data_IF_515004641986
#
_entry.id   IF_515004641986
#
_cell.length_a   1.000
_cell.length_b   1.000
_cell.length_c   1.000
_cell.angle_alpha   90.00
_cell.angle_beta   90.00
_cell.angle_gamma   90.00
#
_symmetry.space_group_name_H-M   'P 1'
#
loop_
_entity.id
_entity.type
_entity.pdbx_description
1 polymer ?
#
# COMPACT_ATOMS: atom_id res chain seq x y z
N UNK A 1 -21.38 14.37 -17.01
CA UNK A 1 -20.85 15.58 -17.57
C UNK A 1 -19.97 15.50 -18.10
N UNK A 2 -18.90 16.48 -18.84
CA UNK A 2 -17.79 16.39 -19.59
C UNK A 2 -16.66 15.70 -19.25
N UNK A 3 -16.36 15.76 -17.56
CA UNK A 3 -14.99 15.41 -16.66
C UNK A 3 -15.80 14.23 -17.40
N UNK A 4 -16.79 13.10 -16.30
CA UNK A 4 -16.40 11.49 -16.41
C UNK A 4 -16.46 11.36 -17.96
N UNK A 5 -16.96 11.79 -19.19
CA UNK A 5 -16.46 11.37 -20.78
C UNK A 5 -15.16 11.64 -21.14
N UNK A 6 -14.38 12.15 -20.63
CA UNK A 6 -12.82 12.31 -20.46
C UNK A 6 -11.94 11.76 -20.23
N UNK A 7 -12.63 11.33 -18.43
CA UNK A 7 -12.27 10.25 -17.72
C UNK A 7 -12.91 8.63 -18.46
N UNK A 8 -13.29 8.47 -19.44
CA UNK A 8 -13.80 6.93 -19.80
C UNK A 8 -12.92 7.30 -21.04
N UNK A 9 -12.96 8.13 -21.69
CA UNK A 9 -12.10 8.10 -23.15
C UNK A 9 -10.14 7.99 -22.50
N UNK A 10 -10.01 8.69 -21.68
CA UNK A 10 -8.92 8.78 -20.87
C UNK A 10 -8.28 7.07 -20.94
N UNK A 11 -9.72 6.02 -20.39
CA UNK A 11 -9.25 4.52 -20.39
C UNK A 11 -8.89 3.89 -21.43
N UNK A 12 -8.99 4.61 -22.43
CA UNK A 12 -9.57 3.73 -23.42
C UNK A 12 -8.06 3.40 -24.14
N UNK A 13 -6.67 3.14 -23.67
CA UNK A 13 -6.14 2.41 -23.38
C UNK A 13 -5.64 0.75 -24.20
N UNK A 14 -4.58 0.59 -24.92
CA UNK A 14 -4.35 -0.96 -25.20
C UNK A 14 -4.10 -1.60 -24.35
N UNK A 15 -4.72 -2.78 -23.22
CA UNK A 15 -4.09 -2.97 -21.96
C UNK A 15 -4.10 -4.75 -22.89
N UNK A 16 -2.87 -5.37 -21.99
CA UNK A 16 -2.57 -7.02 -22.23
C UNK A 16 -4.46 -7.09 -22.36
N UNK A 17 -4.40 -8.76 -22.33
CA UNK A 17 -5.69 -9.19 -22.36
C UNK A 17 -6.05 -9.83 -21.31
N UNK A 18 -4.73 -9.85 -20.38
CA UNK A 18 -5.08 -10.51 -18.96
C UNK A 18 -4.80 -9.61 -18.12
N UNK A 19 -5.32 -8.53 -17.93
CA UNK A 19 -5.07 -6.88 -17.29
C UNK A 19 -6.00 -5.86 -18.01
N UNK A 20 -7.26 -5.66 -16.64
CA UNK A 20 -8.08 -4.64 -16.46
C UNK A 20 -7.28 -3.50 -15.54
N UNK A 21 -8.20 -2.16 -15.65
CA UNK A 21 -8.29 -1.14 -15.15
C UNK A 21 -8.47 -1.24 -13.51
N UNK A 22 -7.89 -0.87 -12.50
CA UNK A 22 -8.09 -1.07 -11.54
C UNK A 22 -8.31 0.16 -10.64
N UNK A 23 -7.68 1.22 -10.86
CA UNK A 23 -7.96 2.68 -10.79
C UNK A 23 -8.11 3.90 -12.10
N UNK A 24 -8.44 5.00 -12.44
CA UNK A 24 -8.62 5.37 -13.33
C UNK A 24 -7.97 7.14 -11.90
N UNK A 25 -7.12 7.42 -11.53
CA UNK A 25 -6.59 8.64 -11.00
C UNK A 25 -6.30 9.83 -11.81
N UNK A 26 -7.36 10.64 -11.83
CA UNK A 26 -6.83 12.41 -12.42
C UNK A 26 -6.03 12.59 -11.82
N UNK A 27 -4.86 13.10 -12.37
CA UNK A 27 -3.63 14.06 -12.23
C UNK A 27 -4.20 15.64 -12.53
N UNK A 28 -4.46 15.94 -14.16
CA UNK A 28 -4.56 16.92 -14.34
C UNK A 28 -5.64 17.33 -15.42
N UNK A 29 -6.40 18.45 -15.95
CA UNK A 29 -7.08 18.75 -16.56
C UNK A 29 -6.63 20.12 -17.63
N UNK A 30 -6.66 19.81 -19.09
CA UNK A 30 -6.21 20.82 -19.94
C UNK A 30 -7.68 21.67 -20.88
N UNK A 31 -7.69 22.83 -20.57
CA UNK A 31 -8.95 23.59 -21.20
C UNK A 31 -8.52 24.57 -22.23
N UNK A 32 -8.96 23.99 -23.44
CA UNK A 32 -8.69 24.66 -24.60
C UNK A 32 -7.11 24.56 -24.75
N UNK A 33 -6.01 25.96 -24.03
CA UNK A 33 -4.67 25.61 -24.24
C UNK A 33 -4.05 26.19 -22.65
N UNK A 34 -4.79 26.15 -21.88
CA UNK A 34 -4.66 26.18 -20.42
C UNK A 34 -3.97 25.00 -19.70
N UNK A 35 -3.07 24.91 -19.41
CA UNK A 35 -2.27 22.93 -18.99
C UNK A 35 -2.68 23.41 -17.39
N UNK A 36 -2.20 22.12 -16.48
CA UNK A 36 -2.26 22.11 -14.91
C UNK A 36 -3.96 22.31 -14.35
N UNK A 37 -4.85 22.31 -15.11
CA UNK A 37 -6.33 22.66 -14.31
C UNK A 37 -6.20 21.35 -12.96
N UNK A 38 -6.55 21.49 -11.92
CA UNK A 38 -6.92 20.25 -11.23
C UNK A 38 -8.65 20.47 -11.33
N UNK A 39 -9.36 21.09 -11.33
CA UNK A 39 -10.75 21.34 -11.36
C UNK A 39 -11.36 22.26 -12.89
N UNK A 40 -11.75 21.86 -13.62
CA UNK A 40 -12.21 22.26 -14.83
C UNK A 40 -13.93 22.69 -14.76
N UNK A 41 -14.35 22.12 -13.74
CA UNK A 41 -15.80 22.52 -13.03
C UNK A 41 -16.00 23.96 -13.09
N UNK A 42 -16.95 24.58 -14.03
CA UNK A 42 -17.33 26.24 -13.93
C UNK A 42 -16.62 26.84 -15.08
N UNK A 43 -15.78 26.00 -15.72
CA UNK A 43 -14.74 26.44 -17.03
C UNK A 43 -15.39 26.65 -17.97
N UNK A 44 -15.58 27.71 -19.20
CA UNK A 44 -15.70 27.48 -20.62
C UNK A 44 -15.05 26.89 -21.33
N UNK A 45 -14.90 26.26 -22.01
CA UNK A 45 -13.88 26.10 -23.53
C UNK A 45 -14.56 24.92 -24.76
N UNK A 46 -13.75 24.74 -25.77
CA UNK A 46 -14.29 24.31 -27.04
C UNK A 46 -13.52 22.88 -27.16
N UNK A 47 -12.48 22.48 -25.68
CA UNK A 47 -11.73 21.32 -25.40
C UNK A 47 -11.53 21.26 -24.28
N UNK A 48 -11.76 20.09 -23.55
CA UNK A 48 -11.44 19.39 -22.73
C UNK A 48 -10.51 18.40 -22.69
N UNK A 49 -9.38 18.10 -22.14
CA UNK A 49 -8.52 17.19 -22.11
C UNK A 49 -7.99 16.57 -20.52
N UNK A 50 -8.03 15.47 -19.96
CA UNK A 50 -7.55 14.93 -19.16
C UNK A 50 -6.68 14.22 -19.30
N UNK A 51 -5.20 14.28 -18.39
CA UNK A 51 -4.22 13.44 -17.74
C UNK A 51 -4.67 12.42 -16.91
N UNK A 52 -4.56 11.35 -16.92
CA UNK A 52 -4.86 10.11 -15.53
C UNK A 52 -3.99 9.69 -15.72
N UNK A 53 -3.45 8.97 -13.88
CA UNK A 53 -2.66 7.54 -13.98
C UNK A 53 -3.42 6.43 -13.93
N UNK A 54 -2.79 5.40 -14.47
CA UNK A 54 -3.68 4.30 -14.59
C UNK A 54 -3.32 3.11 -13.47
N UNK A 55 -3.57 2.63 -12.41
CA UNK A 55 -3.64 1.41 -11.61
C UNK A 55 -4.21 0.35 -12.80
N UNK A 56 -3.58 -0.82 -12.94
CA UNK A 56 -3.92 -2.06 -13.41
C UNK A 56 -3.32 -3.16 -12.75
N UNK A 57 -4.14 -4.26 -12.99
CA UNK A 57 -4.41 -5.65 -12.21
C UNK A 57 -4.21 -6.70 -13.29
N UNK A 58 -3.57 -7.81 -12.92
CA UNK A 58 -4.60 -8.95 -13.28
C UNK A 58 -5.30 -9.65 -13.15
N UNK A 59 -6.54 -9.50 -14.12
CA UNK A 59 -8.26 -9.77 -14.28
C UNK A 59 -8.25 -10.97 -13.58
N UNK A 60 -7.53 -12.06 -13.47
CA UNK A 60 -7.74 -13.69 -12.62
C UNK A 60 -7.74 -13.27 -10.97
N UNK A 61 -6.27 -12.54 -10.78
CA UNK A 61 -6.07 -11.83 -9.07
C UNK A 61 -6.96 -11.18 -8.85
N UNK A 62 -8.16 -10.20 -9.37
CA UNK A 62 -8.81 -9.54 -8.73
C UNK A 62 -10.53 -10.73 -8.64
N UNK A 63 -10.43 -11.36 -9.86
CA UNK A 63 -11.48 -12.26 -9.55
C UNK A 63 -11.31 -13.30 -8.51
N UNK A 64 -10.71 -13.68 -8.48
CA UNK A 64 -9.97 -14.98 -7.42
C UNK A 64 -10.66 -14.15 -5.62
N UNK A 65 -9.83 -12.89 -5.17
CA UNK A 65 -10.08 -11.97 -4.36
C UNK A 65 -11.44 -11.47 -4.35
N UNK A 66 -12.50 -11.82 -5.06
CA UNK A 66 -13.66 -11.33 -5.25
C UNK A 66 -14.61 -12.39 -4.90
N UNK A 67 -14.36 -13.38 -5.30
CA UNK A 67 -14.83 -14.40 -5.28
C UNK A 67 -14.86 -15.72 -3.78
N UNK A 68 -13.52 -15.29 -3.26
CA UNK A 68 -13.13 -16.01 -2.19
C UNK A 68 -13.90 -15.34 -1.16
N UNK A 69 -14.07 -13.90 -0.95
CA UNK A 69 -14.70 -12.93 0.08
C UNK A 69 -16.17 -13.59 -0.29
N UNK A 70 -17.12 -13.53 -1.70
CA UNK A 70 -18.54 -13.89 -1.57
C UNK A 70 -18.97 -15.45 -1.39
N UNK A 71 -18.11 -16.12 -1.41
CA UNK A 71 -18.42 -17.12 -1.34
C UNK A 71 -18.74 -17.41 0.35
N UNK A 72 -17.78 -16.21 1.14
CA UNK A 72 -18.17 -16.42 2.14
C UNK A 72 -19.51 -15.58 2.58
N UNK A 73 -20.27 -15.05 1.80
CA UNK A 73 -21.73 -14.60 2.08
C UNK A 73 -21.05 -13.03 2.07
N UNK A 74 -20.06 -12.34 1.76
CA UNK A 74 -19.69 -11.46 1.95
C UNK A 74 -19.73 -10.41 0.54
N UNK A 75 -20.41 -9.20 0.38
CA UNK A 75 -20.09 -8.39 -0.88
C UNK A 75 -19.12 -7.34 -1.10
N UNK A 76 -18.78 -7.64 -2.06
CA UNK A 76 -17.56 -6.71 -2.33
C UNK A 76 -17.73 -5.84 -2.99
N UNK A 77 -17.65 -4.73 -2.53
CA UNK A 77 -18.17 -3.18 -3.06
C UNK A 77 -17.17 -2.68 -4.06
N UNK A 78 -15.96 -3.26 -3.36
CA UNK A 78 -14.96 -2.67 -4.56
C UNK A 78 -13.71 -2.94 -4.52
N UNK A 79 -12.23 -3.45 -4.92
CA UNK A 79 -11.27 -3.18 -4.43
C UNK A 79 -10.42 -2.03 -4.97
N UNK A 80 -9.48 -1.93 -3.79
CA UNK A 80 -8.61 -0.80 -3.58
C UNK A 80 -7.29 -1.43 -4.11
N UNK A 81 -6.58 -0.27 -4.75
CA UNK A 81 -4.81 -0.51 -4.07
C UNK A 81 -4.62 0.12 -3.06
N UNK A 82 -4.22 -0.64 -2.66
CA UNK A 82 -3.30 -0.47 -1.32
C UNK A 82 -2.90 0.56 -0.93
N UNK A 83 -1.50 1.40 -1.39
CA UNK A 83 -1.10 2.59 -0.95
C UNK A 83 -2.13 4.00 -1.28
N UNK A 84 -3.24 3.42 -1.93
CA UNK A 84 -4.07 4.86 -2.40
C UNK A 84 -4.95 4.84 -0.76
N UNK A 85 -5.16 3.42 -0.33
CA UNK A 85 -6.39 3.48 0.71
C UNK A 85 -5.32 3.80 2.15
N UNK A 86 -4.10 3.40 2.34
CA UNK A 86 -3.00 3.85 3.42
C UNK A 86 -2.91 5.11 3.07
N UNK A 87 -2.27 5.93 1.80
CA UNK A 87 -2.58 7.08 2.07
C UNK A 87 -3.89 7.88 2.58
N UNK A 88 -4.77 7.38 1.99
CA UNK A 88 -6.47 8.17 2.84
C UNK A 88 -6.33 8.49 4.25
N UNK A 89 -6.05 6.95 5.28
CA UNK A 89 -5.73 7.10 6.63
C UNK A 89 -4.62 7.87 7.16
N UNK A 90 -3.57 8.39 6.38
CA UNK A 90 -2.42 8.62 6.99
C UNK A 90 -1.48 9.90 6.49
N UNK A 91 -1.74 10.36 5.23
CA UNK A 91 -1.40 11.29 4.69
C UNK A 91 -1.94 12.81 4.69
N UNK A 92 -1.50 13.91 5.15
CA UNK A 92 -2.54 15.66 4.85
C UNK A 92 -2.27 15.47 3.38
N UNK A 93 -3.65 16.43 3.31
CA UNK A 93 -3.39 17.08 2.14
C UNK A 93 -2.18 18.03 1.52
N UNK A 94 -1.42 19.20 2.07
CA UNK A 94 -0.31 19.68 2.39
C UNK A 94 1.04 18.59 1.65
N UNK A 95 0.84 17.34 2.52
CA UNK A 95 1.99 16.28 1.89
C UNK A 95 1.74 15.87 0.62
N UNK A 96 0.35 15.85 0.15
CA UNK A 96 0.31 15.09 -1.01
C UNK A 96 0.16 16.69 -2.46
N UNK A 97 0.40 17.59 -1.83
CA UNK A 97 0.36 18.88 -2.68
C UNK A 97 1.71 19.20 -2.57
N UNK A 98 2.81 19.22 -1.94
CA UNK A 98 3.80 19.64 -2.07
C UNK A 98 4.90 18.53 -2.48
N UNK A 99 4.83 17.10 -2.54
CA UNK A 99 5.25 15.97 -2.69
C UNK A 99 5.65 15.36 -1.33
N UNK A 100 5.15 13.91 -1.20
CA UNK A 100 5.11 12.70 -0.82
C UNK A 100 5.52 11.32 -1.17
N UNK A 101 6.11 10.47 -0.88
CA UNK A 101 5.48 9.52 -1.15
C UNK A 101 5.73 8.35 -0.12
N UNK A 102 4.17 7.47 -0.13
CA UNK A 102 3.43 6.46 0.54
C UNK A 102 4.60 5.11 0.11
N UNK A 103 5.33 4.66 1.27
CA UNK A 103 5.97 3.12 1.36
C UNK A 103 5.05 2.50 2.27
N UNK A 104 4.45 1.31 1.48
CA UNK A 104 3.28 -0.05 2.31
C UNK A 104 4.81 -0.67 2.37
N UNK A 105 5.29 -0.98 3.78
CA UNK A 105 6.20 -2.50 4.02
C UNK A 105 5.02 -3.71 4.28
N UNK A 106 5.05 -4.57 3.33
CA UNK A 106 4.14 -5.86 3.54
C UNK A 106 5.01 -7.03 3.98
N UNK A 107 4.30 -8.12 3.84
CA UNK A 107 4.87 -9.50 4.27
C UNK A 107 6.31 -9.65 3.08
N UNK A 108 5.55 -9.52 1.80
CA UNK A 108 5.84 -10.49 0.76
C UNK A 108 6.08 -8.94 -0.31
N UNK A 109 5.37 -8.17 -0.17
CA UNK A 109 5.73 -6.96 -1.12
C UNK A 109 6.17 -5.57 -0.33
N UNK A 110 6.26 -4.17 -1.10
CA UNK A 110 6.36 -3.12 -0.84
C UNK A 110 6.05 -2.57 -1.87
N UNK A 111 4.98 -1.70 -1.49
CA UNK A 111 4.19 -0.71 -1.89
C UNK A 111 4.27 0.13 -2.16
N UNK A 112 4.45 1.20 -3.34
CA UNK A 112 4.81 2.69 -3.26
C UNK A 112 3.52 3.55 -4.34
N UNK A 113 3.50 4.37 -3.38
CA UNK A 113 2.63 5.99 -4.41
C UNK A 113 3.46 6.87 -3.80
N UNK A 114 3.77 7.83 -4.95
CA UNK A 114 4.65 9.19 -5.06
C UNK A 114 2.75 10.03 -5.07
N UNK A 115 3.18 10.52 -4.30
CA UNK A 115 2.68 12.04 -4.49
C UNK A 115 2.57 13.03 -4.97
N UNK A 116 2.37 14.33 -5.82
CA UNK A 116 2.68 15.89 -6.22
C UNK A 116 1.76 16.68 -6.63
N UNK A 117 1.38 17.62 -6.34
CA UNK A 117 0.19 18.74 -6.45
C UNK A 117 -1.12 18.10 -6.27
N UNK A 118 -1.48 17.23 -5.39
CA UNK A 118 -2.36 16.61 -4.81
C UNK A 118 -2.65 15.35 -6.02
N UNK A 119 -1.84 15.22 -6.64
CA UNK A 119 -2.02 14.09 -7.55
C UNK A 119 -1.09 12.78 -7.74
N UNK A 120 -1.56 11.12 -7.64
CA UNK A 120 -0.46 10.16 -7.89
C UNK A 120 0.13 10.48 -9.27
N UNK A 121 1.35 10.66 -9.02
CA UNK A 121 2.43 10.85 -10.04
C UNK A 121 3.08 9.56 -10.52
N UNK A 122 3.30 8.56 -9.33
CA UNK A 122 3.84 7.54 -9.61
C UNK A 122 3.24 6.61 -8.37
N UNK A 123 3.65 4.79 -8.95
CA UNK A 123 2.99 4.24 -8.48
C UNK A 123 3.87 3.06 -8.80
N UNK A 124 4.48 1.89 -7.42
CA UNK A 124 4.94 0.62 -7.65
C UNK A 124 4.72 -0.55 -6.95
N UNK A 125 5.29 -1.36 -7.21
CA UNK A 125 5.14 -2.91 -6.27
C UNK A 125 6.80 -3.52 -6.56
N UNK A 126 7.01 -3.44 -5.17
CA UNK A 126 8.08 -4.46 -5.14
C UNK A 126 8.11 -5.72 -5.01
N UNK A 127 8.62 -6.56 -5.56
CA UNK A 127 8.29 -8.49 -4.83
C UNK A 127 8.85 -8.60 -3.85
N UNK A 128 9.55 -7.73 -2.75
CA UNK A 128 9.60 -8.00 -1.80
C UNK A 128 9.69 -7.06 -0.32
N UNK A 129 9.39 -7.98 0.84
CA UNK A 129 8.77 -7.39 1.67
C UNK A 129 9.43 -7.83 3.27
N UNK A 130 8.72 -7.76 4.28
CA UNK A 130 9.34 -8.18 5.81
C UNK A 130 9.63 -9.08 5.56
N UNK A 131 9.19 -10.61 5.12
CA UNK A 131 9.52 -11.98 5.39
C UNK A 131 10.92 -12.07 4.79
N UNK A 132 11.82 -11.62 3.89
CA UNK A 132 12.80 -11.64 3.36
C UNK A 132 13.63 -11.24 4.68
N UNK A 133 13.57 -10.71 5.82
CA UNK A 133 14.14 -10.24 6.72
C UNK A 133 13.81 -11.94 7.62
N UNK A 134 12.94 -12.28 7.85
CA UNK A 134 12.71 -13.15 8.52
C UNK A 134 13.55 -14.98 8.20
N UNK A 135 13.57 -14.45 6.73
CA UNK A 135 14.07 -15.55 5.68
C UNK A 135 15.33 -15.76 5.82
N UNK A 136 16.53 -14.43 5.78
CA UNK A 136 17.60 -14.16 6.50
C UNK A 136 17.93 -14.40 8.06
N UNK A 137 17.34 -14.34 8.87
CA UNK A 137 17.24 -14.23 10.23
C UNK A 137 17.43 -16.32 10.42
N UNK A 138 15.82 -16.80 9.80
CA UNK A 138 16.11 -18.31 9.75
C UNK A 138 17.23 -18.90 9.21
N UNK A 139 17.86 -18.81 8.24
CA UNK A 139 19.46 -18.74 7.45
C UNK A 139 20.07 -18.64 8.05
N UNK A 140 20.79 -17.63 8.56
CA UNK A 140 21.87 -17.21 9.59
C UNK A 140 22.15 -17.84 10.37
N UNK A 141 20.73 -17.83 11.55
CA UNK A 141 21.08 -18.52 13.00
C UNK A 141 20.26 -19.78 12.85
N UNK A 142 19.92 -20.92 11.55
CA UNK A 142 19.60 -21.83 11.30
C UNK A 142 18.37 -22.48 12.12
N UNK A 143 17.22 -21.11 12.29
CA UNK A 143 16.15 -21.65 12.91
C UNK A 143 14.72 -21.87 12.02
N UNK A 144 13.55 -22.28 12.05
CA UNK A 144 12.29 -22.17 11.82
C UNK A 144 12.30 -20.88 11.64
N UNK A 145 11.10 -20.52 10.47
CA UNK A 145 10.73 -19.18 9.99
C UNK A 145 10.10 -18.87 11.13
N UNK A 146 9.22 -19.52 12.04
CA UNK A 146 8.12 -19.05 12.92
C UNK A 146 9.21 -19.05 13.94
N UNK A 147 10.38 -19.86 14.50
CA UNK A 147 11.13 -18.61 15.71
C UNK A 147 11.58 -17.66 15.17
N UNK A 148 12.23 -17.18 13.63
CA UNK A 148 12.52 -16.36 13.48
C UNK A 148 12.07 -15.28 13.14
N UNK A 149 10.58 -15.24 12.75
CA UNK A 149 9.35 -14.27 13.00
C UNK A 149 9.61 -13.84 14.67
N UNK A 150 9.59 -15.05 15.48
CA UNK A 150 9.66 -14.16 16.65
C UNK A 150 10.60 -13.57 17.03
N UNK A 151 11.74 -14.30 16.87
CA UNK A 151 13.15 -13.51 17.12
C UNK A 151 13.49 -11.83 16.47
N UNK A 152 13.01 -11.96 15.03
CA UNK A 152 12.29 -10.52 14.07
C UNK A 152 11.39 -9.27 15.53
N UNK A 153 10.41 -9.96 15.42
CA UNK A 153 9.81 -9.41 16.25
C UNK A 153 9.59 -8.95 17.74
N UNK A 154 10.92 -9.27 18.55
CA UNK A 154 11.03 -9.39 20.42
C UNK A 154 12.09 -8.68 20.06
N UNK A 155 13.59 -8.53 18.91
CA UNK A 155 14.70 -8.23 19.13
C UNK A 155 15.13 -7.46 18.17
N UNK A 156 14.65 -7.68 16.88
CA UNK A 156 14.69 -6.73 15.71
C UNK A 156 15.32 -5.51 15.99
N UNK A 157 16.18 -4.92 15.57
CA UNK A 157 16.24 -3.95 14.79
C UNK A 157 16.57 -2.96 13.63
N UNK A 158 15.92 -2.44 12.88
CA UNK A 158 16.51 -2.36 11.34
C UNK A 158 18.08 -1.32 11.49
N UNK A 159 18.29 -0.63 12.43
CA UNK A 159 19.66 -0.22 12.39
C UNK A 159 20.43 -0.86 14.14
N UNK A 160 21.31 -1.73 13.05
CA UNK A 160 22.46 -2.58 14.33
C UNK A 160 23.48 -1.91 15.34
N UNK A 161 23.60 -0.46 15.21
CA UNK A 161 24.30 0.27 15.93
C UNK A 161 23.61 0.88 16.65
N UNK A 162 22.17 0.70 17.08
CA UNK A 162 20.92 0.95 18.35
C UNK A 162 20.87 -0.15 18.78
N UNK A 163 20.97 -1.19 19.02
CA UNK A 163 21.20 -2.78 19.25
C UNK A 163 21.93 -3.16 20.39
N UNK A 164 21.71 -3.49 21.29
CA UNK A 164 22.39 -4.38 22.55
C UNK A 164 23.46 -4.97 21.88
N UNK A 165 24.74 -5.35 22.65
CA UNK A 165 25.76 -6.08 22.06
C UNK A 165 25.86 -7.10 23.45
N UNK A 166 25.21 -6.83 24.59
CA UNK A 166 25.00 -7.40 25.55
C UNK A 166 24.10 -8.60 26.09
N UNK A 167 22.88 -7.92 25.58
CA UNK A 167 21.09 -8.93 25.61
C UNK A 167 21.70 -10.21 24.51
N UNK A 168 21.45 -11.11 24.98
CA UNK A 168 22.36 -12.58 24.62
C UNK A 168 20.11 -13.02 24.42
N UNK A 169 20.42 -13.78 23.49
CA UNK A 169 19.54 -14.16 22.44
C UNK A 169 19.46 -15.94 22.63
N UNK A 170 19.05 -16.80 23.29
CA UNK A 170 18.94 -17.85 23.54
C UNK A 170 18.44 -18.69 22.10
N UNK A 171 19.08 -19.51 21.43
CA UNK A 171 18.43 -20.09 20.00
C UNK A 171 17.86 -21.21 20.60
N UNK A 172 16.63 -21.78 19.84
CA UNK A 172 16.07 -23.10 19.97
C UNK A 172 17.28 -24.43 19.76
N UNK A 173 17.46 -25.54 20.58
CA UNK A 173 18.42 -26.24 20.22
C UNK A 173 17.93 -27.48 20.46
N UNK A 174 18.03 -28.56 19.74
CA UNK A 174 17.63 -30.03 19.65
C UNK A 174 18.21 -31.04 20.35
N UNK A 175 17.38 -31.97 21.05
CA UNK A 175 18.08 -32.88 22.02
C UNK A 175 19.72 -33.04 21.64
N UNK A 176 20.52 -32.92 21.96
CA UNK A 176 21.91 -33.87 22.01
C UNK A 176 22.48 -32.48 21.30
N UNK A 177 22.01 -31.19 20.54
CA UNK A 177 22.80 -29.92 20.21
C UNK A 177 23.20 -29.26 21.30
N UNK A 178 24.60 -28.46 21.33
CA UNK A 178 24.62 -27.54 22.20
C UNK A 178 23.70 -26.45 22.37
N UNK A 179 23.59 -25.48 23.27
CA UNK A 179 22.61 -24.43 23.31
C UNK A 179 23.55 -23.43 22.85
N UNK A 180 23.06 -22.48 21.51
CA UNK A 180 23.49 -21.44 21.16
C UNK A 180 23.14 -20.60 21.66
N UNK A 181 23.57 -18.88 21.83
CA UNK A 181 23.24 -17.78 21.90
C UNK A 181 23.96 -17.27 20.67
N UNK A 182 22.48 -16.16 20.74
CA UNK A 182 23.29 -14.95 19.63
C UNK A 182 23.04 -13.18 20.45
N UNK A 183 24.13 -12.40 20.08
CA UNK A 183 23.66 -10.83 20.77
C UNK A 183 22.47 -10.77 19.97
N UNK A 184 21.69 -9.38 20.44
CA UNK A 184 20.63 -8.39 19.50
C UNK A 184 21.18 -7.74 18.56
N UNK A 185 22.18 -7.61 18.88
CA UNK A 185 23.18 -6.21 17.37
C UNK A 185 23.83 -7.36 16.31
N UNK A 186 24.21 -8.44 16.83
CA UNK A 186 24.53 -9.50 15.53
C UNK A 186 23.08 -9.68 14.63
N UNK A 187 21.82 -9.81 15.67
CA UNK A 187 20.47 -10.06 14.57
C UNK A 187 20.06 -8.73 13.79
N UNK A 188 20.00 -8.09 14.54
CA UNK A 188 20.02 -6.48 13.98
C UNK A 188 20.97 -6.10 12.53
N UNK A 189 22.20 -6.88 12.51
CA UNK A 189 23.11 -6.48 11.24
C UNK A 189 22.14 -7.45 10.44
N UNK A 190 22.04 -8.63 10.03
CA UNK A 190 21.00 -9.27 8.90
C UNK A 190 19.72 -8.57 8.66
N UNK A 191 19.23 -7.69 9.86
CA UNK A 191 18.17 -7.15 9.61
C UNK A 191 18.48 -5.80 8.95
N UNK A 192 19.18 -5.19 9.06
CA UNK A 192 19.81 -4.08 8.87
C UNK A 192 20.09 -3.85 7.29
N UNK A 193 20.87 -5.00 7.25
CA UNK A 193 21.65 -5.03 5.81
C UNK A 193 20.13 -5.80 4.83
N UNK A 194 19.16 -6.59 5.16
CA UNK A 194 18.16 -6.17 4.27
C UNK A 194 17.34 -5.24 3.92
N UNK A 195 17.24 -4.16 5.36
CA UNK A 195 16.63 -3.37 4.47
C UNK A 195 16.83 -2.21 3.57
N UNK A 196 18.31 -2.13 3.94
CA UNK A 196 19.06 -1.34 2.77
C UNK A 196 18.86 -1.69 1.63
N UNK A 197 18.88 -2.93 1.63
CA UNK A 197 18.44 -3.35 0.08
C UNK A 197 17.23 -2.65 -0.21
N UNK A 198 15.86 -2.90 0.52
CA UNK A 198 14.82 -2.70 0.24
C UNK A 198 14.69 -1.41 0.32
N UNK A 199 15.86 -0.34 0.75
CA UNK A 199 15.70 1.54 0.83
C UNK A 199 15.99 1.13 -0.28
N UNK A 200 17.54 0.44 -1.28
CA UNK A 200 18.35 0.72 -2.55
C UNK A 200 17.36 0.86 -3.82
N UNK A 201 15.97 -0.81 -3.75
CA UNK A 201 15.11 -0.49 -4.24
C UNK A 201 14.04 0.19 -4.30
N UNK A 202 13.21 0.75 -2.92
CA UNK A 202 12.82 2.28 -2.91
C UNK A 202 12.92 3.38 -3.45
N UNK A 203 14.31 3.19 -3.81
CA UNK A 203 14.85 4.87 -4.22
C UNK A 203 14.63 4.61 -5.84
N UNK A 204 15.06 3.48 -6.40
CA UNK A 204 15.59 3.25 -8.11
C UNK A 204 13.66 3.48 -8.16
N UNK A 205 12.80 2.70 -7.80
CA UNK A 205 11.10 3.31 -8.07
C UNK A 205 10.72 4.35 -7.94
N UNK A 206 11.44 5.49 -6.79
CA UNK A 206 11.23 6.70 -6.40
C UNK A 206 11.76 7.67 -7.59
N UNK A 207 12.56 7.06 -8.22
CA UNK A 207 13.56 8.09 -9.37
C UNK A 207 12.89 7.36 -10.66
N UNK A 208 11.65 6.84 -10.69
CA UNK A 208 10.81 6.64 -12.02
C UNK A 208 9.80 7.66 -12.06
N UNK A 209 9.73 7.90 -10.64
CA UNK A 209 8.91 9.12 -10.89
C UNK A 209 9.04 10.11 -11.39
N UNK A 210 8.58 10.81 -12.88
CA UNK A 210 8.98 11.73 -13.64
C UNK A 210 8.44 13.08 -13.03
N UNK A 211 9.02 13.51 -11.30
CA UNK A 211 9.07 14.78 -10.90
C UNK A 211 10.14 15.18 -10.59
N UNK A 212 10.22 16.67 -11.32
CA UNK A 212 11.38 17.57 -11.09
C UNK A 212 11.76 18.38 -10.56
N UNK A 213 10.38 18.37 -9.21
CA UNK A 213 10.69 18.94 -8.14
C UNK A 213 10.97 17.99 -6.62
N UNK A 214 11.56 18.62 -5.37
CA UNK A 214 11.94 17.70 -4.47
C UNK A 214 10.71 17.36 -3.86
N UNK A 215 10.68 15.95 -3.31
CA UNK A 215 9.43 15.53 -2.32
C UNK A 215 9.62 16.20 -1.01
N UNK A 216 8.91 17.55 -0.85
CA UNK A 216 9.47 18.39 0.57
C UNK A 216 9.42 17.63 1.38
N UNK A 217 8.28 16.69 1.92
CA UNK A 217 8.22 16.05 2.93
C UNK A 217 8.65 14.41 3.32
N UNK A 218 8.99 14.22 2.05
CA UNK A 218 10.20 12.83 2.31
C UNK A 218 9.08 11.65 2.14
N UNK A 219 8.92 11.00 2.86
CA UNK A 219 8.84 9.53 3.04
C UNK A 219 7.59 9.13 4.26
N UNK A 220 6.37 8.80 3.89
CA UNK A 220 4.92 7.99 5.48
C UNK A 220 5.38 6.62 4.92
N UNK A 221 5.53 5.83 5.63
CA UNK A 221 5.69 4.29 5.90
C UNK A 221 4.97 3.31 6.59
N UNK A 222 4.01 2.68 6.29
CA UNK A 222 2.77 1.84 6.41
C UNK A 222 3.27 0.62 6.36
N UNK A 223 2.17 -0.16 6.85
CA UNK A 223 1.92 -1.88 6.55
C UNK A 223 3.16 -2.34 7.65
N UNK A 224 2.92 -3.66 7.92
CA UNK A 224 3.33 -4.26 9.37
C UNK A 224 5.09 -4.07 9.47
N UNK A 225 5.69 -4.40 7.76
CA UNK A 225 7.21 -4.01 8.26
C UNK A 225 7.48 -2.81 8.93
N UNK A 226 6.86 -1.41 8.50
CA UNK A 226 6.91 -0.30 9.28
C UNK A 226 7.31 -0.36 10.86
N UNK A 227 6.69 -1.39 11.61
CA UNK A 227 6.76 -1.09 12.83
C UNK A 227 8.35 -1.48 13.14
N UNK A 228 9.14 -2.01 12.32
CA UNK A 228 11.00 -2.76 12.84
C UNK A 228 11.13 -1.47 13.57
N UNK A 229 12.06 -1.67 14.79
CA UNK A 229 12.50 -0.66 15.95
C UNK A 229 13.89 0.03 14.78
N UNK A 230 13.42 1.49 14.91
CA UNK A 230 15.17 2.67 14.33
C UNK A 230 14.50 2.05 12.91
N UNK A 231 13.74 1.83 12.32
CA UNK A 231 13.70 2.01 10.58
C UNK A 231 13.51 3.33 10.12
N UNK A 232 12.95 4.59 10.68
CA UNK A 232 12.81 5.24 10.21
C UNK A 232 14.51 5.94 10.41
N UNK A 233 14.92 6.36 11.08
CA UNK A 233 16.45 6.71 11.29
C UNK A 233 17.43 6.10 10.09
N UNK A 234 17.23 4.59 9.91
CA UNK A 234 17.93 3.65 9.00
C UNK A 234 17.27 4.85 7.69
N UNK A 235 16.01 4.91 7.47
CA UNK A 235 15.54 5.16 5.96
C UNK A 235 16.38 6.28 5.67
N UNK A 236 15.91 7.54 6.64
CA UNK A 236 16.80 8.66 6.90
C UNK A 236 18.05 8.57 6.15
N UNK A 237 19.25 7.80 6.73
CA UNK A 237 20.59 7.50 6.58
C UNK A 237 20.62 7.01 4.79
N UNK A 238 19.50 6.25 4.61
CA UNK A 238 19.80 5.31 3.78
C UNK A 238 19.62 5.96 1.87
N UNK A 239 18.11 6.99 2.17
CA UNK A 239 17.58 7.72 1.31
C UNK A 239 17.75 9.10 1.31
N UNK A 240 17.85 10.13 2.52
CA UNK A 240 18.44 11.41 2.34
C UNK A 240 17.11 12.30 2.65
N UNK A 241 16.10 11.96 2.74
CA UNK A 241 14.98 12.58 3.26
C UNK A 241 14.01 11.82 4.52
N UNK A 242 13.23 13.03 4.85
CA UNK A 242 12.64 13.09 6.09
C UNK A 242 11.86 12.18 6.38
N UNK A 243 11.67 11.16 6.57
CA UNK A 243 10.71 9.59 7.16
C UNK A 243 10.38 9.82 8.43
N UNK A 244 8.72 9.40 8.24
CA UNK A 244 8.02 9.30 9.41
C UNK A 244 7.25 8.06 9.45
N UNK A 245 6.88 7.56 10.39
CA UNK A 245 5.91 5.91 10.01
C UNK A 245 4.45 6.67 9.83
N UNK A 246 3.15 6.19 9.11
CA UNK A 246 2.29 6.76 8.93
C UNK A 246 1.22 6.15 10.30
N UNK A 247 0.42 7.29 10.73
CA UNK A 247 -0.65 7.06 11.31
C UNK A 247 -1.66 7.82 11.20
N UNK A 248 -2.77 7.03 11.26
CA UNK A 248 -4.39 7.61 11.29
C UNK A 248 -4.51 8.83 11.81
N UNK A 249 -5.12 9.63 10.72
CA UNK A 249 -5.22 11.10 11.06
C UNK A 249 -6.51 11.61 11.02
N UNK A 250 -7.96 10.21 10.47
CA UNK A 250 -9.18 10.94 10.32
C UNK A 250 -10.01 10.20 10.81
N UNK A 251 -9.53 9.45 12.24
CA UNK A 251 -10.67 8.62 12.62
C UNK A 251 -10.49 8.87 14.27
N UNK A 252 -11.42 9.22 15.07
CA UNK A 252 -11.83 9.53 16.56
C UNK A 252 -12.35 8.00 17.17
N UNK A 253 -12.23 7.93 18.23
CA UNK A 253 -13.07 6.86 18.83
C UNK A 253 -12.23 5.51 19.06
N UNK A 254 -10.89 4.79 17.93
CA UNK A 254 -10.25 3.78 17.74
C UNK A 254 -8.30 3.83 17.79
N UNK A 255 -8.34 5.16 18.46
CA UNK A 255 -6.69 5.54 18.67
C UNK A 255 -6.76 4.03 19.02
N UNK A 256 -6.34 3.18 19.85
CA UNK A 256 -5.70 2.36 20.79
C UNK A 256 -5.14 1.72 19.91
N UNK A 257 -5.99 0.85 18.66
CA UNK A 257 -6.23 0.35 17.65
C UNK A 257 -5.94 0.37 16.58
N UNK A 258 -6.25 1.76 15.74
CA UNK A 258 -5.85 2.61 14.66
C UNK A 258 -4.24 2.99 14.50
N UNK A 259 -3.98 3.40 15.03
CA UNK A 259 -2.52 4.34 15.64
C UNK A 259 -1.43 3.50 15.18
N UNK A 260 -1.47 2.16 14.38
CA UNK A 260 -0.62 1.74 14.15
C UNK A 260 0.04 1.66 12.60
N UNK A 261 0.99 1.58 11.53
CA UNK A 261 1.11 1.56 10.66
C UNK A 261 0.57 0.61 9.53
N UNK A 262 0.68 -0.64 10.39
CA UNK A 262 -0.32 -1.98 9.91
C UNK A 262 -1.56 -1.99 9.60
N UNK A 263 -2.24 -0.84 10.21
CA UNK A 263 -4.24 -0.78 10.10
C UNK A 263 -3.97 0.29 8.93
N UNK A 264 -2.89 0.93 8.99
CA UNK A 264 -3.24 1.89 7.58
C UNK A 264 -4.44 1.52 6.78
N UNK A 265 -3.97 0.31 5.95
CA UNK A 265 -4.48 -0.32 4.50
C UNK A 265 -6.63 -0.05 5.24
N UNK A 266 -6.41 -0.86 5.88
CA UNK A 266 -8.07 -1.23 6.62
C UNK A 266 -8.41 0.27 7.15
N UNK A 267 -8.05 0.78 7.71
CA UNK A 267 -8.46 2.25 7.94
C UNK A 267 -8.77 3.27 6.74
N UNK A 268 -7.97 3.08 5.81
CA UNK A 268 -7.77 3.64 4.52
C UNK A 268 -9.13 3.41 3.81
N UNK A 269 -9.43 1.88 3.62
CA UNK A 269 -10.80 1.34 3.10
C UNK A 269 -11.77 1.56 3.86
N UNK A 270 -11.87 2.10 5.03
CA UNK A 270 -13.44 2.34 5.51
C UNK A 270 -13.60 4.16 5.25
N UNK A 271 -12.48 4.56 4.87
CA UNK A 271 -12.43 6.14 4.46
C UNK A 271 -12.89 6.25 2.89
N UNK A 272 -12.46 5.42 2.10
CA UNK A 272 -12.60 5.01 0.84
C UNK A 272 -13.81 5.60 0.46
N UNK A 273 -15.10 5.08 0.63
CA UNK A 273 -16.21 5.61 0.29
C UNK A 273 -16.81 7.14 0.59
N UNK A 274 -16.11 7.43 1.26
CA UNK A 274 -16.40 8.96 1.87
C UNK A 274 -15.49 9.75 1.43
N UNK A 275 -14.60 9.67 0.90
CA UNK A 275 -13.10 10.59 0.50
C UNK A 275 -12.41 10.14 -0.77
N UNK A 276 -12.57 9.39 -1.27
CA UNK A 276 -12.19 8.61 -2.89
C UNK A 276 -12.26 9.67 -3.59
N UNK A 277 -12.04 10.34 -4.38
CA UNK A 277 -11.69 10.51 -5.65
C UNK A 277 -11.38 10.37 -6.84
N UNK A 278 -11.32 8.66 -6.77
CA UNK A 278 -10.95 7.73 -7.74
C UNK A 278 -12.18 7.67 -8.57
N UNK A 279 -11.52 7.83 -10.58
CA UNK A 279 -12.95 7.33 -11.56
C UNK A 279 -13.15 5.64 -11.44
N UNK A 280 -13.81 5.65 -10.51
CA UNK A 280 -13.86 3.81 -11.24
C UNK A 280 -15.33 3.65 -10.92
N UNK A 281 -15.56 3.48 -12.34
CA UNK A 281 -16.96 2.22 -12.31
C UNK A 281 -16.54 0.92 -12.27
N UNK A 282 -16.37 0.26 -11.23
CA UNK A 282 -16.84 -0.77 -10.92
C UNK A 282 -18.23 -1.09 -12.49
N UNK A 283 -17.49 -2.02 -13.39
CA UNK A 283 -18.40 -2.59 -13.97
C UNK A 283 -19.36 -3.49 -13.28
N UNK A 284 -19.96 -3.28 -12.52
CA UNK A 284 -20.95 -4.36 -12.03
C UNK A 284 -21.19 -5.34 -12.72
N UNK A 285 -20.79 -6.68 -12.27
CA UNK A 285 -20.86 -7.85 -13.51
C UNK A 285 -22.35 -7.70 -14.11
N UNK A 286 -22.91 -7.54 -15.16
CA UNK A 286 -23.95 -7.68 -16.58
C UNK A 286 -24.08 -9.05 -16.17
N UNK A 287 -25.14 -9.26 -14.75
CA UNK A 287 -25.85 -10.68 -14.99
C UNK A 287 -26.30 -10.28 -13.66
N UNK A 288 -26.30 -9.51 -12.65
CA UNK A 288 -27.34 -9.25 -11.32
C UNK A 288 -28.49 -9.06 -11.45
N UNK A 289 -28.86 -9.18 -12.73
CA UNK A 289 -30.33 -8.48 -12.93
C UNK A 289 -31.50 -9.59 -13.05
N UNK A 290 -31.79 -10.83 -13.19
CA UNK A 290 -32.75 -12.01 -12.88
C UNK A 290 -32.57 -12.86 -11.33
N UNK A 291 -31.11 -13.28 -11.27
CA UNK A 291 -31.02 -14.67 -10.67
C UNK A 291 -30.84 -14.31 -9.26
N UNK A 292 -30.45 -13.12 -8.81
CA UNK A 292 -30.79 -12.47 -7.67
C UNK A 292 -31.65 -12.31 -6.95
N UNK A 293 -32.98 -11.80 -8.00
CA UNK A 293 -34.16 -11.61 -7.67
C UNK A 293 -35.25 -12.94 -7.25
N UNK A 294 -34.62 -13.67 -8.15
CA UNK A 294 -35.49 -15.09 -8.08
C UNK A 294 -34.56 -15.90 -6.40
N UNK A 295 -33.64 -15.96 -6.16
CA UNK A 295 -33.45 -16.08 -5.11
C UNK A 295 -33.60 -15.43 -3.48
N UNK A 296 -34.07 -14.48 -3.54
CA UNK A 296 -34.10 -13.97 -2.38
C UNK A 296 -36.05 -14.10 -2.97
N UNK A 297 -36.74 -13.82 -3.52
CA UNK A 297 -37.84 -14.38 -3.53
C UNK A 297 -38.24 -16.33 -3.03
N UNK A 298 -37.12 -16.58 -3.36
CA UNK A 298 -37.02 -18.29 -2.77
C UNK A 298 -36.61 -18.53 -1.62
N UNK A 299 -35.78 -17.85 -1.20
CA UNK A 299 -35.57 -17.47 0.30
C UNK A 299 -37.24 -17.14 1.21
N UNK A 300 -37.55 -16.07 0.80
CA UNK A 300 -38.93 -15.67 1.47
C UNK A 300 -40.09 -16.58 1.14
N UNK A 301 -40.05 -17.38 0.51
CA UNK A 301 -41.53 -18.33 0.54
C UNK A 301 -40.86 -19.90 1.04
N UNK A 302 -39.53 -20.19 1.04
CA UNK A 302 -39.06 -21.12 1.88
C UNK A 302 -39.51 -20.51 3.80
N UNK A 303 -39.51 -19.64 3.84
CA UNK A 303 -39.47 -18.90 5.54
C UNK A 303 -40.84 -18.52 5.80
N UNK A 304 -41.66 -19.12 4.88
CA UNK A 304 -43.48 -18.75 4.86
C UNK A 304 -44.57 -19.63 5.04
N UNK A 305 -43.61 -20.75 4.79
CA UNK A 305 -44.51 -22.64 4.74
C UNK A 305 -43.82 -23.27 5.39
#
# INVERSE_FOLDING_TARGET
GDISQVLDLAQAVSLPVDRDILHTLPQEYLVDTLEEIKNPVGMTGRRLEGRVHLVTAATTAMNNLVSCAEELGITVDGLVFQPLASALATLQEDEMELGVTLVEIGSSTTNIAVYHDSAVRHSAIIPIGASSITNDIAVMLQVSVNEAEKIKMKYASAQSSMSSEKLEIDLPAQAGQLQRSISEQEVSRYVEARMQEIFQMIIREISRADIKDPLTYGIVMTGGGAQLRNIAPLAENSIGVKVRQGKSIRIDGAQDIADGPSHATAMGLLLWPLYATDHVRLQQPKNRGFKGLIEKIRHTIEDMF
#
